data_IF_396472760711
#
_entry.id   IF_396472760711
#
_cell.length_a   1.000
_cell.length_b   1.000
_cell.length_c   1.000
_cell.angle_alpha   90.00
_cell.angle_beta   90.00
_cell.angle_gamma   90.00
#
_symmetry.space_group_name_H-M   'P 1'
#
loop_
_entity.id
_entity.type
_entity.pdbx_description
1 polymer ?
#
# COMPACT_ATOMS: atom_id res chain seq x y z
N UNK A 1 31.56 29.86 -42.83
CA UNK A 1 30.08 30.57 -42.47
C UNK A 1 28.97 29.46 -41.49
N UNK A 2 28.32 29.51 -40.23
CA UNK A 2 27.99 28.66 -39.84
C UNK A 2 26.69 29.14 -39.26
N UNK A 3 25.47 28.73 -40.04
CA UNK A 3 24.25 28.94 -39.58
C UNK A 3 23.65 28.07 -38.53
N UNK A 4 23.86 27.89 -37.18
CA UNK A 4 22.89 27.16 -36.40
C UNK A 4 21.82 27.52 -36.41
N UNK A 5 20.74 27.52 -37.22
CA UNK A 5 19.00 27.32 -37.11
C UNK A 5 18.64 26.47 -36.53
N UNK A 6 18.62 26.36 -35.71
CA UNK A 6 17.84 24.93 -34.78
C UNK A 6 16.83 25.96 -33.47
N UNK A 7 16.28 26.93 -33.65
CA UNK A 7 15.18 27.53 -32.45
C UNK A 7 14.08 26.63 -33.39
N UNK A 8 13.64 25.47 -32.65
CA UNK A 8 12.52 25.01 -32.29
C UNK A 8 11.40 25.72 -31.60
N UNK A 9 10.72 26.73 -32.77
CA UNK A 9 9.56 27.14 -31.86
C UNK A 9 8.28 26.34 -31.81
N UNK A 10 8.13 26.14 -30.72
CA UNK A 10 6.98 25.31 -30.26
C UNK A 10 5.98 25.77 -29.90
N UNK A 11 4.94 26.09 -30.34
CA UNK A 11 3.33 26.39 -30.46
C UNK A 11 3.24 26.56 -28.92
N UNK A 12 2.86 27.75 -28.39
CA UNK A 12 2.29 28.12 -27.01
C UNK A 12 1.19 27.13 -26.41
N UNK A 13 0.15 26.30 -27.74
CA UNK A 13 -0.79 25.35 -27.07
C UNK A 13 -0.01 24.08 -26.85
N UNK A 14 1.45 23.57 -27.55
CA UNK A 14 1.82 22.39 -27.50
C UNK A 14 3.12 22.66 -26.31
N UNK A 15 3.55 23.96 -25.63
CA UNK A 15 4.01 24.28 -24.43
C UNK A 15 2.69 24.07 -23.64
N UNK A 16 1.57 24.56 -23.57
CA UNK A 16 0.79 24.37 -22.05
C UNK A 16 0.13 23.12 -22.02
N UNK A 17 0.21 22.11 -23.42
CA UNK A 17 0.36 20.86 -23.33
C UNK A 17 0.92 19.98 -22.67
N UNK A 18 2.32 20.46 -22.69
CA UNK A 18 3.39 19.64 -22.20
C UNK A 18 2.96 20.10 -20.62
N UNK A 19 3.02 21.07 -20.30
CA UNK A 19 2.76 21.52 -18.47
C UNK A 19 1.38 20.90 -18.33
N UNK A 20 0.55 20.68 -18.82
CA UNK A 20 -0.59 20.36 -18.25
C UNK A 20 0.19 19.00 -17.64
N UNK A 21 0.51 18.06 -18.87
CA UNK A 21 0.71 16.69 -18.82
C UNK A 21 1.93 16.66 -17.17
N UNK A 22 2.66 17.46 -17.55
CA UNK A 22 3.47 17.24 -16.08
C UNK A 22 3.33 17.49 -14.82
N UNK A 23 1.97 18.69 -14.68
CA UNK A 23 1.49 18.56 -13.55
C UNK A 23 0.70 17.29 -12.95
N UNK A 24 -0.14 16.85 -13.94
CA UNK A 24 -0.95 15.44 -14.13
C UNK A 24 0.34 14.23 -13.89
N UNK A 25 1.20 14.04 -14.64
CA UNK A 25 2.13 13.56 -14.03
C UNK A 25 3.22 13.62 -12.11
N UNK A 26 3.00 15.33 -11.90
CA UNK A 26 3.28 15.10 -10.50
C UNK A 26 2.93 14.89 -9.49
N UNK A 27 1.17 14.80 -9.57
CA UNK A 27 -0.02 14.54 -9.16
C UNK A 27 0.21 13.40 -9.01
N UNK A 28 0.23 12.33 -9.86
CA UNK A 28 0.32 11.11 -10.05
C UNK A 28 1.15 10.54 -8.65
N UNK A 29 2.62 11.02 -9.21
CA UNK A 29 3.65 10.65 -8.17
C UNK A 29 3.80 11.27 -7.23
N UNK A 30 2.78 12.02 -6.59
CA UNK A 30 3.02 12.40 -5.30
C UNK A 30 1.18 11.56 -4.50
N UNK A 31 0.42 10.98 -5.08
CA UNK A 31 -0.55 9.88 -4.80
C UNK A 31 0.11 8.28 -4.43
N UNK A 32 1.34 7.99 -5.90
CA UNK A 32 1.85 6.99 -5.33
C UNK A 32 3.19 6.97 -4.36
N UNK A 33 3.31 8.09 -3.66
CA UNK A 33 4.11 8.23 -3.03
C UNK A 33 3.30 7.97 -1.57
N UNK A 34 2.33 8.45 -1.50
CA UNK A 34 1.33 8.25 -0.19
C UNK A 34 0.98 6.85 0.31
N UNK A 35 0.12 6.53 -1.36
CA UNK A 35 0.15 5.12 -1.15
C UNK A 35 1.28 3.99 -0.95
N UNK A 36 2.62 4.22 -1.25
CA UNK A 36 3.44 3.72 -0.83
C UNK A 36 4.04 3.93 0.36
N UNK A 37 3.88 4.86 1.52
CA UNK A 37 3.87 5.34 2.45
C UNK A 37 2.89 4.24 3.74
N UNK A 38 1.51 4.51 2.97
CA UNK A 38 0.67 3.74 3.87
C UNK A 38 0.53 2.70 3.83
N UNK A 39 1.14 1.90 2.24
CA UNK A 39 1.26 0.34 2.72
C UNK A 39 2.30 -0.28 3.18
N UNK A 40 3.48 0.60 3.27
CA UNK A 40 4.47 0.07 4.03
C UNK A 40 4.38 0.02 5.40
N UNK A 41 3.39 0.95 6.59
CA UNK A 41 2.99 0.84 7.66
C UNK A 41 2.07 0.22 7.94
N UNK A 42 0.46 0.34 7.14
CA UNK A 42 -0.73 -0.05 7.28
C UNK A 42 -0.87 -1.52 6.96
N UNK A 43 0.17 -2.31 6.23
CA UNK A 43 -0.87 -3.48 5.31
C UNK A 43 -0.39 -4.51 5.79
N UNK A 44 0.14 -4.72 6.81
CA UNK A 44 0.32 -5.73 7.90
C UNK A 44 -0.26 -5.96 8.80
N UNK A 45 -0.28 -4.74 9.74
CA UNK A 45 -1.23 -4.36 10.72
C UNK A 45 -3.09 -5.14 10.13
N UNK A 46 -3.09 -3.82 9.14
CA UNK A 46 -4.50 -4.44 8.70
C UNK A 46 -4.71 -5.57 8.20
N UNK A 47 -3.62 -6.54 7.70
CA UNK A 47 -3.97 -7.90 7.52
C UNK A 47 -4.13 -8.85 8.89
N UNK A 48 -3.78 -8.55 9.56
CA UNK A 48 -3.81 -9.33 10.92
C UNK A 48 -5.14 -9.15 11.50
N UNK A 49 -6.00 -7.53 11.32
CA UNK A 49 -6.90 -7.09 12.25
C UNK A 49 -7.93 -7.52 11.48
N UNK A 50 -7.63 -7.93 9.66
CA UNK A 50 -8.74 -8.47 8.89
C UNK A 50 -8.74 -9.90 8.90
N UNK A 51 -7.87 -10.77 9.24
CA UNK A 51 -8.29 -12.48 9.62
C UNK A 51 -8.48 -12.70 11.11
N UNK A 52 -8.36 -11.75 12.00
CA UNK A 52 -8.74 -11.59 13.16
C UNK A 52 -10.21 -11.80 13.12
N UNK A 53 -10.93 -10.35 12.63
CA UNK A 53 -12.22 -10.22 12.55
C UNK A 53 -13.05 -11.33 11.70
N UNK A 54 -12.24 -11.81 10.49
CA UNK A 54 -12.87 -13.21 9.49
C UNK A 54 -13.12 -13.96 10.45
N UNK A 55 -12.16 -14.59 10.96
CA UNK A 55 -11.74 -15.54 11.90
C UNK A 55 -12.79 -15.82 13.34
N UNK A 56 -12.96 -14.55 13.79
CA UNK A 56 -13.83 -14.78 14.89
C UNK A 56 -15.88 -14.76 14.27
N UNK A 57 -15.36 -14.51 12.85
CA UNK A 57 -17.12 -14.90 12.33
C UNK A 57 -17.25 -16.39 11.65
N UNK A 58 -15.95 -16.86 10.70
CA UNK A 58 -16.10 -17.84 10.17
C UNK A 58 -16.02 -18.88 10.65
N UNK A 59 -17.57 -19.88 10.44
CA UNK A 59 -17.97 -20.93 10.97
C UNK A 59 -16.73 -22.43 11.17
N UNK A 60 -16.46 -22.70 12.07
CA UNK A 60 -15.02 -23.39 12.40
C UNK A 60 -14.37 -24.71 11.73
N UNK A 61 -16.03 -24.81 11.03
CA UNK A 61 -15.50 -25.93 9.69
C UNK A 61 -14.33 -25.62 8.60
N UNK A 62 -14.68 -23.86 8.36
CA UNK A 62 -13.76 -23.31 6.99
C UNK A 62 -12.78 -22.87 7.97
N UNK A 63 -12.06 -22.70 9.32
CA UNK A 63 -11.03 -21.55 10.09
C UNK A 63 -9.85 -22.79 9.73
N UNK A 64 -9.97 -23.81 9.25
CA UNK A 64 -8.53 -24.56 8.72
C UNK A 64 -8.26 -24.36 7.93
N UNK A 65 -9.33 -23.83 6.87
CA UNK A 65 -8.44 -23.51 5.11
C UNK A 65 -8.25 -22.14 5.34
N UNK A 66 -7.81 -21.37 6.35
CA UNK A 66 -7.01 -20.22 6.95
C UNK A 66 -6.17 -20.35 7.94
N UNK A 67 -5.48 -21.40 7.90
CA UNK A 67 -4.37 -21.42 9.04
C UNK A 67 -2.86 -20.98 8.26
N UNK A 68 -3.07 -21.36 7.54
CA UNK A 68 -1.32 -21.14 6.15
C UNK A 68 -1.49 -19.66 5.79
N UNK A 69 -2.21 -19.14 6.09
CA UNK A 69 -2.87 -17.54 5.25
C UNK A 69 -1.89 -16.49 5.90
N UNK A 70 -1.04 -15.80 5.68
CA UNK A 70 -0.12 -14.59 6.86
C UNK A 70 0.17 -13.15 6.00
N UNK A 71 -0.64 -13.56 4.39
CA UNK A 71 -1.23 -11.95 4.06
C UNK A 71 -2.04 -12.12 3.04
N UNK A 72 -2.25 -10.97 2.22
CA UNK A 72 -3.43 -10.81 1.67
C UNK A 72 -3.08 -11.56 -0.48
N UNK A 73 -1.92 -11.95 -0.58
CA UNK A 73 -1.07 -12.85 -1.20
C UNK A 73 -1.70 -14.02 -1.40
N UNK A 74 -1.50 -14.28 0.15
CA UNK A 74 -2.05 -16.00 0.37
C UNK A 74 -3.16 -16.13 0.28
N UNK A 75 -3.89 -15.11 1.06
CA UNK A 75 -5.47 -15.22 1.42
C UNK A 75 -6.12 -15.50 -0.50
N UNK A 76 -5.89 -14.72 -1.19
CA UNK A 76 -5.85 -14.51 -2.88
C UNK A 76 -5.84 -15.84 -3.26
N UNK A 77 -4.42 -16.76 -3.55
CA UNK A 77 -4.23 -17.99 -3.88
C UNK A 77 -5.26 -18.78 -3.15
N UNK A 78 -5.42 -19.16 -1.46
CA UNK A 78 -5.99 -19.69 -1.07
C UNK A 78 -7.58 -19.69 -1.71
N UNK A 79 -8.41 -18.38 -1.58
CA UNK A 79 -9.43 -18.47 -2.06
C UNK A 79 -9.60 -18.60 -3.70
N UNK A 80 -8.97 -18.46 -4.45
CA UNK A 80 -8.92 -19.29 -5.67
C UNK A 80 -8.51 -20.44 -5.95
N UNK A 81 -8.02 -21.38 -4.92
CA UNK A 81 -7.77 -22.65 -5.38
C UNK A 81 -9.46 -23.27 -4.23
N UNK A 82 -9.79 -22.32 -3.68
CA UNK A 82 -11.03 -22.66 -3.50
C UNK A 82 -12.51 -22.52 -4.42
N UNK A 83 -12.02 -21.95 -5.23
CA UNK A 83 -13.04 -21.67 -6.13
C UNK A 83 -14.23 -22.36 -6.59
N UNK A 84 -14.81 -23.51 -6.15
CA UNK A 84 -15.28 -24.58 -6.55
C UNK A 84 -16.44 -24.59 -5.11
N UNK A 85 -15.51 -24.33 -4.02
CA UNK A 85 -16.92 -24.47 -2.39
C UNK A 85 -17.66 -22.82 -2.30
N UNK A 86 -18.86 -22.65 -2.88
CA UNK A 86 -19.69 -21.69 -3.13
C UNK A 86 -19.82 -21.16 -1.46
N UNK A 87 -19.85 -22.43 -0.76
CA UNK A 87 -20.04 -22.09 0.91
C UNK A 87 -19.03 -21.47 1.67
N UNK A 88 -17.68 -21.96 0.94
CA UNK A 88 -16.76 -21.22 1.68
C UNK A 88 -16.73 -19.78 1.30
N UNK A 89 -17.30 -19.39 0.17
CA UNK A 89 -16.68 -18.36 -0.34
C UNK A 89 -17.43 -17.10 0.06
N UNK A 90 -19.13 -17.86 0.13
CA UNK A 90 -20.14 -16.59 0.94
C UNK A 90 -20.13 -16.79 2.26
N UNK A 91 -19.69 -17.79 3.36
CA UNK A 91 -19.32 -17.40 4.86
C UNK A 91 -17.63 -16.68 4.54
N UNK A 92 -17.24 -16.51 4.26
CA UNK A 92 -15.63 -15.58 3.99
C UNK A 92 -16.38 -14.33 3.13
N UNK A 93 -16.82 -14.04 2.66
CA UNK A 93 -17.57 -12.71 2.50
C UNK A 93 -18.60 -12.50 3.25
N UNK A 94 -19.34 -13.17 4.65
CA UNK A 94 -20.34 -12.80 5.50
C UNK A 94 -19.04 -12.75 6.50
N UNK A 95 -18.01 -13.35 6.81
CA UNK A 95 -16.78 -12.89 7.93
C UNK A 95 -16.46 -11.66 7.88
N UNK A 96 -15.94 -11.10 6.78
CA UNK A 96 -15.66 -10.20 6.11
C UNK A 96 -16.34 -8.87 6.15
N UNK A 97 -17.69 -8.88 6.70
CA UNK A 97 -18.31 -7.64 6.74
C UNK A 97 -18.35 -6.75 8.04
N UNK A 98 -18.21 -7.28 9.22
CA UNK A 98 -17.48 -6.58 10.06
C UNK A 98 -16.43 -5.86 10.32
N UNK A 99 -15.42 -6.29 9.60
CA UNK A 99 -14.25 -5.22 9.33
C UNK A 99 -14.44 -4.63 8.51
N UNK A 100 -15.34 -4.87 7.23
CA UNK A 100 -15.64 -3.95 6.13
C UNK A 100 -16.64 -2.93 6.47
N UNK A 101 -17.69 -3.10 7.05
CA UNK A 101 -17.91 -1.95 8.46
C UNK A 101 -17.37 -1.02 9.18
N UNK A 102 -16.55 -1.81 10.00
CA UNK A 102 -15.74 -0.64 10.61
C UNK A 102 -14.77 0.11 10.23
N UNK A 103 -14.12 -0.44 8.59
CA UNK A 103 -13.33 0.88 8.08
C UNK A 103 -13.97 1.03 6.84
N UNK A 104 -15.29 0.80 6.92
CA UNK A 104 -15.82 1.38 5.21
C UNK A 104 -15.18 1.18 4.03
N UNK A 105 -14.90 -0.48 4.16
CA UNK A 105 -14.08 -0.86 3.12
C UNK A 105 -15.08 -1.89 2.15
N UNK A 106 -14.83 -2.05 0.83
CA UNK A 106 -15.14 -2.87 -0.04
C UNK A 106 -15.42 -4.08 0.50
N UNK A 107 -16.55 -5.19 0.15
CA UNK A 107 -16.48 -6.72 0.45
C UNK A 107 -15.31 -6.83 -0.91
N UNK A 108 -14.28 -7.73 -0.52
CA UNK A 108 -13.87 -8.37 -1.43
C UNK A 108 -12.22 -7.44 -1.83
N UNK A 109 -12.20 -6.09 -1.14
CA UNK A 109 -10.96 -5.56 -1.46
C UNK A 109 -9.87 -6.14 -1.47
N UNK A 110 -9.25 -6.92 -0.76
CA UNK A 110 -8.47 -8.29 -0.72
C UNK A 110 -7.77 -8.36 -2.01
N UNK A 111 -9.21 -8.93 -3.11
CA UNK A 111 -8.70 -9.13 -4.62
C UNK A 111 -7.73 -8.30 -5.24
N UNK A 112 -7.53 -7.18 -5.06
CA UNK A 112 -6.92 -6.07 -5.34
C UNK A 112 -5.39 -5.72 -5.00
N UNK A 113 -5.16 -6.84 -3.83
CA UNK A 113 -4.00 -6.74 -3.93
C UNK A 113 -2.89 -6.90 -4.77
N UNK A 114 -3.19 -7.39 -5.73
CA UNK A 114 -1.95 -7.81 -6.71
C UNK A 114 -1.83 -6.38 -7.51
N UNK A 115 -2.66 -5.46 -8.12
CA UNK A 115 -2.98 -4.39 -8.53
C UNK A 115 -2.23 -3.07 -7.58
N UNK A 116 -1.86 -3.17 -6.27
CA UNK A 116 -1.85 -2.28 -5.08
C UNK A 116 -0.06 -2.98 -5.23
N UNK A 117 0.04 -3.90 -5.12
CA UNK A 117 1.64 -4.38 -5.32
C UNK A 117 2.46 -3.91 -6.99
N UNK A 118 2.05 -4.07 -7.72
CA UNK A 118 1.96 -3.23 -9.58
C UNK A 118 2.25 -1.87 -9.20
N UNK A 119 1.46 -0.74 -8.46
CA UNK A 119 1.80 0.41 -8.63
C UNK A 119 3.18 0.49 -7.44
N UNK A 120 3.67 -0.41 -6.67
CA UNK A 120 4.93 -0.11 -5.78
C UNK A 120 5.67 -1.26 -6.75
N UNK A 121 5.88 -1.22 -8.11
CA UNK A 121 7.37 -1.17 -8.71
C UNK A 121 7.80 -0.62 -9.11
N UNK A 122 7.41 1.08 -9.20
CA UNK A 122 7.84 1.77 -10.27
C UNK A 122 8.85 2.72 -10.01
N UNK A 123 9.06 2.82 -8.07
CA UNK A 123 9.72 4.01 -8.06
C UNK A 123 10.05 3.54 -6.08
N UNK A 124 10.96 4.99 -6.01
CA UNK A 124 11.94 4.78 -5.40
C UNK A 124 12.17 6.18 -4.31
N UNK A 125 12.17 5.62 -2.79
CA UNK A 125 12.60 6.42 -1.62
C UNK A 125 10.71 6.37 -0.87
N UNK A 126 10.91 6.01 0.65
CA UNK A 126 10.25 5.92 1.34
C UNK A 126 9.67 7.47 1.70
N UNK A 127 8.04 7.81 1.58
CA UNK A 127 7.81 9.03 1.94
C UNK A 127 7.71 9.08 3.37
N UNK A 128 9.18 9.66 3.94
CA UNK A 128 8.40 10.27 5.36
C UNK A 128 7.34 11.32 5.75
N UNK A 129 6.33 10.84 5.26
CA UNK A 129 5.03 11.57 5.96
C UNK A 129 4.13 10.75 7.21
N UNK A 130 3.57 11.22 7.48
CA UNK A 130 2.41 10.70 8.98
C UNK A 130 1.17 9.97 8.08
N UNK A 131 1.19 8.69 8.42
CA UNK A 131 -0.07 8.20 7.97
C UNK A 131 -1.39 8.90 8.25
N UNK A 132 -1.54 9.92 8.79
CA UNK A 132 -2.49 10.49 8.51
C UNK A 132 -2.50 11.44 7.80
N UNK A 133 -1.71 12.14 7.41
CA UNK A 133 -1.27 12.78 6.17
C UNK A 133 -1.39 11.64 4.83
N UNK A 134 -0.99 10.84 4.76
CA UNK A 134 -1.16 9.81 3.33
C UNK A 134 -2.38 9.27 3.47
N UNK A 135 -3.15 9.15 4.53
CA UNK A 135 -4.48 8.69 4.36
C UNK A 135 -5.50 9.78 4.07
N UNK A 136 -5.22 11.08 4.14
CA UNK A 136 -5.89 12.10 3.92
C UNK A 136 -5.67 12.29 2.33
N UNK A 137 -4.83 12.59 2.05
CA UNK A 137 -4.78 12.56 0.61
C UNK A 137 -4.72 11.25 -0.54
N UNK A 138 -5.11 10.46 0.13
CA UNK A 138 -5.18 9.34 -0.36
C UNK A 138 -7.26 9.04 -0.49
N UNK A 139 -7.34 9.40 0.56
CA UNK A 139 -8.63 9.56 0.79
C UNK A 139 -9.83 10.51 -0.86
N UNK A 140 -8.50 11.60 -0.41
CA UNK A 140 -8.69 12.57 -1.56
C UNK A 140 -8.68 12.39 -2.67
N UNK A 141 -7.70 11.40 -3.20
CA UNK A 141 -7.53 10.93 -4.69
C UNK A 141 -8.31 9.72 -4.97
N UNK A 142 -8.63 8.93 -4.11
CA UNK A 142 -10.02 7.97 -4.78
C UNK A 142 -10.97 8.68 -5.14
N UNK A 143 -11.59 9.50 -4.72
CA UNK A 143 -12.48 10.42 -4.96
C UNK A 143 -12.36 11.04 -6.08
N UNK A 144 -11.26 11.29 -6.59
CA UNK A 144 -11.39 12.30 -8.14
C UNK A 144 -10.03 11.55 -8.98
N UNK A 145 -9.30 10.46 -8.93
CA UNK A 145 -8.23 10.06 -9.49
C UNK A 145 -8.37 8.68 -10.15
N UNK A 146 -9.07 8.93 -11.62
CA UNK A 146 -8.62 7.15 -12.32
C UNK A 146 -7.01 6.17 -12.18
N UNK A 147 -6.44 7.17 -11.65
CA UNK A 147 -4.96 6.42 -11.34
C UNK A 147 -4.65 5.30 -10.73
N UNK A 148 -6.11 5.10 -9.41
CA UNK A 148 -5.82 4.16 -8.72
C UNK A 148 -6.86 2.58 -8.68
N UNK A 149 -7.72 3.09 -10.13
CA UNK A 149 -9.14 2.54 -9.91
C UNK A 149 -8.79 0.87 -10.38
N UNK A 150 -7.80 -0.21 -10.32
CA UNK A 150 -7.60 -1.16 -10.49
C UNK A 150 -7.07 -1.83 -9.08
N UNK A 151 -6.58 -0.65 -8.16
CA UNK A 151 -6.49 -1.32 -6.57
C UNK A 151 -7.15 -0.24 -5.54
N UNK A 152 -8.05 0.34 -6.13
CA UNK A 152 -9.28 1.22 -5.59
C UNK A 152 -9.40 0.72 -4.54
N UNK A 153 -10.31 -0.02 -4.44
CA UNK A 153 -10.92 -0.61 -2.89
C UNK A 153 -9.80 -1.16 -1.70
N UNK A 154 -8.58 -1.68 -2.23
CA UNK A 154 -7.54 -1.89 -1.25
C UNK A 154 -6.98 -0.86 -0.59
N UNK A 155 -6.83 0.38 -1.99
CA UNK A 155 -6.16 2.17 -1.08
C UNK A 155 -7.31 2.93 -0.31
N UNK A 156 -8.49 2.14 -0.73
CA UNK A 156 -9.51 2.85 0.68
C UNK A 156 -9.46 2.10 1.93
N UNK A 157 -9.43 1.29 1.76
CA UNK A 157 -9.32 0.17 3.15
C UNK A 157 -8.12 0.34 3.61
N UNK A 158 -6.58 0.36 3.08
CA UNK A 158 -5.43 1.13 3.77
C UNK A 158 -5.68 2.63 3.97
N UNK A 159 -6.14 3.90 3.29
CA UNK A 159 -6.48 4.51 4.07
C UNK A 159 -7.72 4.98 4.67
N UNK A 160 -8.79 4.52 5.39
CA UNK A 160 -9.93 4.08 6.20
C UNK A 160 -8.77 3.42 7.42
N UNK A 161 -7.97 2.09 7.19
CA UNK A 161 -7.52 1.81 8.61
C UNK A 161 -6.66 2.92 9.24
N UNK A 162 -5.52 3.55 8.00
CA UNK A 162 -4.73 4.03 8.48
C UNK A 162 -4.97 5.28 9.19
N UNK A 163 -6.06 5.88 8.47
CA UNK A 163 -6.74 7.05 9.55
C UNK A 163 -7.19 7.06 10.90
N UNK A 164 -8.02 5.48 11.00
CA UNK A 164 -8.44 5.03 12.70
C UNK A 164 -6.85 4.77 13.15
N UNK A 165 -5.91 4.48 12.52
CA UNK A 165 -4.46 4.04 13.93
C UNK A 165 -3.39 4.81 13.64
N UNK A 166 -3.21 5.92 12.68
CA UNK A 166 -2.63 6.87 12.24
C UNK A 166 -1.34 6.69 13.40
N UNK A 167 -1.87 6.90 14.65
CA UNK A 167 -0.87 7.40 15.93
C UNK A 167 0.37 6.23 16.41
N UNK A 168 -0.64 4.69 16.35
CA UNK A 168 0.37 3.35 16.57
C UNK A 168 1.11 3.24 15.17
N UNK A 169 0.49 3.57 13.76
CA UNK A 169 1.32 2.68 12.98
C UNK A 169 2.53 3.98 12.95
N UNK A 170 2.40 5.20 13.17
CA UNK A 170 3.48 6.17 12.87
C UNK A 170 4.80 6.03 14.50
N UNK A 171 4.14 5.60 15.35
CA UNK A 171 4.92 5.30 16.51
C UNK A 171 5.57 4.49 16.44
N UNK A 172 5.16 3.03 16.11
CA UNK A 172 5.79 1.66 15.45
C UNK A 172 6.68 1.60 14.01
N UNK A 173 6.05 2.53 13.66
CA UNK A 173 7.58 2.97 12.03
C UNK A 173 8.53 3.85 12.69
N UNK A 174 8.49 4.30 13.83
CA UNK A 174 9.95 5.44 14.04
C UNK A 174 10.47 4.19 15.12
N UNK A 175 10.05 3.46 15.97
CA UNK A 175 10.55 2.03 16.78
C UNK A 175 11.23 1.42 16.12
N UNK A 176 11.12 0.97 14.83
CA UNK A 176 11.44 -0.02 13.70
C UNK A 176 12.85 0.66 13.28
N UNK A 177 12.35 2.17 12.83
CA UNK A 177 13.59 3.03 12.68
C UNK A 177 14.48 2.73 13.57
N UNK A 178 14.57 3.37 14.83
CA UNK A 178 15.19 3.34 15.86
C UNK A 178 16.14 2.24 15.76
N UNK A 179 15.26 1.03 15.90
CA UNK A 179 16.12 -0.58 15.88
C UNK A 179 16.72 -0.36 15.10
N UNK A 180 16.40 -0.39 13.46
CA UNK A 180 17.24 -0.54 11.97
C UNK A 180 18.69 0.10 11.81
N UNK A 181 18.27 1.63 12.96
CA UNK A 181 20.02 2.63 13.01
C UNK A 181 20.14 1.86 13.86
N UNK A 182 20.31 1.39 14.87
CA UNK A 182 20.78 0.46 15.90
C UNK A 182 21.70 -0.84 15.33
N UNK A 183 20.60 -1.62 14.59
CA UNK A 183 21.20 -2.64 14.09
C UNK A 183 22.58 -2.29 12.90
N UNK A 184 22.15 -1.01 12.08
CA UNK A 184 23.45 -0.72 11.16
C UNK A 184 24.92 -0.03 12.38
N UNK A 185 24.34 0.75 12.96
CA UNK A 185 25.62 0.75 14.02
C UNK A 185 26.27 -0.02 14.65
N UNK A 186 25.43 -0.98 14.85
CA UNK A 186 26.44 -2.52 15.83
C UNK A 186 27.36 -3.37 14.34
N UNK A 187 26.58 -3.10 13.10
CA UNK A 187 26.98 -4.21 12.21
C UNK A 187 28.33 -2.74 11.40
N UNK A 188 28.36 -1.71 11.82
CA UNK A 188 29.78 -0.73 10.90
C UNK A 188 30.59 -1.24 12.42
N UNK A 189 30.51 -1.17 13.41
CA UNK A 189 31.05 -1.36 14.43
C UNK A 189 32.02 -2.35 14.90
N UNK A 190 31.19 -4.11 14.26
CA UNK A 190 31.87 -4.86 14.08
C UNK A 190 32.63 -5.11 13.10
N UNK A 191 32.68 -4.67 11.94
CA UNK A 191 32.93 -4.61 10.65
C UNK A 191 34.55 -3.61 11.12
N UNK A 192 34.82 -2.67 11.52
CA UNK A 192 35.64 -1.93 11.85
C UNK A 192 36.62 -2.43 12.84
N UNK A 193 36.05 -3.13 13.85
CA UNK A 193 36.96 -3.84 14.69
C UNK A 193 37.63 -5.44 14.25
N UNK A 194 36.91 -5.98 12.89
CA UNK A 194 37.61 -7.20 12.37
C UNK A 194 38.93 -6.54 11.18
N UNK A 195 38.65 -5.05 10.63
CA UNK A 195 39.89 -4.98 9.75
C UNK A 195 40.82 -4.45 10.87
N UNK A 196 41.04 -4.00 12.09
CA UNK A 196 41.65 -3.41 13.49
C UNK A 196 42.40 -4.63 14.09
N UNK A 197 41.91 -5.75 13.48
CA UNK A 197 42.77 -6.86 13.81
C UNK A 197 43.55 -7.47 12.78
N UNK A 198 43.26 -7.47 11.51
CA UNK A 198 44.16 -7.91 10.40
C UNK A 198 45.22 -7.11 9.88
#
# INVERSE_FOLDING_TARGET
MYVAQNVTDFSEEYIMGLLKKAQEDSRNREIFDHVHNIRAKALEPMFYDFMNSVRSELPHRYQPLLESVNNFQDLNKRVSALRGDHGFHVALENASKPFCGKYEAELGFWKQYAALEAINTDRNKVVHCSVAASAAALSEACDKSDTLDTALAMVEALANFGAKHAADLDASAEEQWKEGVALTQRVKQKRKSKILRE
#
